data_IF_389747373428
#
_entry.id   IF_389747373428
#
_cell.length_a   1.000
_cell.length_b   1.000
_cell.length_c   1.000
_cell.angle_alpha   90.00
_cell.angle_beta   90.00
_cell.angle_gamma   90.00
#
_symmetry.space_group_name_H-M   'P 1'
#
loop_
_entity.id
_entity.type
_entity.pdbx_description
1 polymer ?
#
# COMPACT_ATOMS: atom_id res chain seq x y z
N UNK A 1 -9.05 -7.63 -2.55
CA UNK A 1 -8.64 -6.40 -1.89
C UNK A 1 -9.04 -5.41 -1.91
N UNK A 2 -9.58 -4.96 -2.93
CA UNK A 2 -9.69 -3.43 -3.23
C UNK A 2 -11.00 -3.05 -2.58
N UNK A 3 -11.72 -4.41 -2.09
CA UNK A 3 -13.20 -4.45 -1.49
C UNK A 3 -12.84 -4.73 0.23
N UNK A 4 -11.78 -4.17 0.21
CA UNK A 4 -11.90 -4.07 2.23
C UNK A 4 -11.16 -3.04 2.07
N UNK A 5 -12.00 -2.75 3.75
CA UNK A 5 -11.60 -1.63 4.18
C UNK A 5 -10.88 -1.79 5.55
N UNK A 6 -9.84 -1.00 6.30
CA UNK A 6 -9.03 -0.87 7.18
C UNK A 6 -9.92 0.05 8.32
N UNK A 7 -10.95 -0.98 9.48
CA UNK A 7 -11.49 0.32 10.63
C UNK A 7 -10.41 0.34 11.73
N UNK A 8 -10.55 1.62 11.84
CA UNK A 8 -9.62 2.15 13.36
C UNK A 8 -10.78 2.83 14.21
N UNK A 9 -10.67 2.10 15.57
CA UNK A 9 -11.62 2.89 16.15
C UNK A 9 -13.25 3.18 15.35
N UNK A 10 -13.22 4.67 15.43
CA UNK A 10 -14.77 4.88 14.64
C UNK A 10 -14.69 5.21 13.39
N UNK A 11 -13.48 5.12 12.63
CA UNK A 11 -12.85 5.92 11.26
C UNK A 11 -13.03 4.45 10.54
N UNK A 12 -13.07 4.55 9.31
CA UNK A 12 -12.83 3.54 8.03
C UNK A 12 -12.22 4.24 7.61
N UNK A 13 -11.29 3.31 6.43
CA UNK A 13 -10.08 3.70 5.69
C UNK A 13 -10.22 2.76 4.14
N UNK A 14 -10.46 3.41 3.53
CA UNK A 14 -9.93 2.13 1.96
C UNK A 14 -8.36 2.41 1.93
N UNK A 15 -7.79 1.32 1.80
CA UNK A 15 -6.31 1.29 1.17
C UNK A 15 -5.76 1.67 -0.28
N UNK A 16 -5.55 2.84 0.18
CA UNK A 16 -5.03 3.29 -1.98
C UNK A 16 -4.03 2.73 -2.35
N UNK A 17 -2.58 2.92 -1.19
CA UNK A 17 -1.70 2.44 -2.15
C UNK A 17 -0.74 1.41 -1.09
N UNK A 18 -0.27 -0.34 -1.40
CA UNK A 18 0.30 -0.88 -0.79
C UNK A 18 1.57 -1.07 -1.66
N UNK A 19 3.04 -1.74 -1.03
CA UNK A 19 3.80 -2.64 -1.19
C UNK A 19 3.61 -4.13 -0.73
N UNK A 20 4.32 -5.04 -1.81
CA UNK A 20 4.03 -6.53 -1.28
C UNK A 20 5.95 -6.60 -1.16
N UNK A 21 6.40 -7.35 0.05
CA UNK A 21 7.21 -8.06 -0.13
C UNK A 21 6.84 -9.58 0.61
N UNK A 22 7.86 -10.22 -0.18
CA UNK A 22 7.96 -11.65 -0.02
C UNK A 22 9.08 -12.43 -0.12
N UNK A 23 9.58 -13.45 1.24
CA UNK A 23 10.28 -13.97 0.95
C UNK A 23 10.15 -15.53 1.33
N UNK A 24 10.28 -16.09 -0.18
CA UNK A 24 10.02 -17.53 0.28
C UNK A 24 11.45 -18.13 -0.72
N UNK A 25 12.82 -18.92 0.45
CA UNK A 25 13.85 -19.50 0.01
C UNK A 25 14.09 -19.96 -1.26
N UNK A 26 12.92 -20.76 -1.83
CA UNK A 26 12.93 -22.04 -2.50
C UNK A 26 12.51 -21.72 -4.22
N UNK A 27 11.33 -20.59 -3.87
CA UNK A 27 10.53 -19.79 -4.96
C UNK A 27 10.69 -18.56 -5.27
N UNK A 28 10.75 -17.44 -4.15
CA UNK A 28 10.42 -16.65 -4.43
C UNK A 28 11.76 -15.81 -3.87
N UNK A 29 13.11 -15.68 -3.43
CA UNK A 29 13.68 -14.78 -2.81
C UNK A 29 13.50 -13.12 -3.16
N UNK A 30 13.13 -12.79 -2.77
CA UNK A 30 13.20 -11.26 -2.62
C UNK A 30 13.95 -10.42 -1.38
N UNK A 31 15.23 -10.08 -2.25
CA UNK A 31 16.45 -9.97 -0.74
C UNK A 31 15.76 -8.28 -0.14
N UNK A 32 14.80 -7.40 -0.86
CA UNK A 32 14.10 -6.25 -0.25
C UNK A 32 13.25 -6.84 1.09
N UNK A 33 12.94 -7.78 1.41
CA UNK A 33 12.45 -7.86 2.77
C UNK A 33 13.20 -8.13 4.28
N UNK A 34 12.90 -8.00 4.77
CA UNK A 34 13.59 -7.29 5.93
C UNK A 34 13.87 -8.77 6.71
N UNK A 35 13.01 -9.66 6.47
CA UNK A 35 13.74 -11.40 7.15
C UNK A 35 13.33 -10.87 9.14
N UNK A 36 12.22 -10.21 9.18
CA UNK A 36 11.87 -10.38 10.77
C UNK A 36 10.78 -11.41 11.41
N UNK A 37 11.32 -11.62 12.89
CA UNK A 37 10.23 -13.16 12.99
C UNK A 37 9.03 -12.71 12.74
N UNK A 38 8.64 -11.61 12.79
CA UNK A 38 7.23 -11.05 13.15
C UNK A 38 6.46 -11.57 11.57
N UNK A 39 7.21 -11.19 10.16
CA UNK A 39 6.73 -11.49 9.00
C UNK A 39 6.47 -12.88 8.88
N UNK A 40 6.82 -13.89 9.68
CA UNK A 40 6.16 -14.96 9.82
C UNK A 40 5.31 -15.52 10.15
N UNK A 41 4.62 -14.48 10.66
CA UNK A 41 2.78 -14.64 11.09
C UNK A 41 2.31 -14.09 9.64
N UNK A 42 1.11 -14.69 9.94
CA UNK A 42 -0.37 -13.79 9.02
C UNK A 42 -1.45 -13.22 9.83
N UNK A 43 -1.98 -12.16 8.97
CA UNK A 43 -2.76 -11.56 9.93
C UNK A 43 -2.46 -10.58 10.79
N UNK A 44 -1.21 -10.27 11.01
CA UNK A 44 -0.98 -9.25 12.50
C UNK A 44 -0.48 -7.96 11.31
N UNK A 45 -0.98 -6.80 12.54
CA UNK A 45 -0.14 -5.67 12.17
C UNK A 45 0.72 -5.52 12.49
N UNK A 46 2.20 -5.23 11.75
CA UNK A 46 3.55 -5.08 12.35
C UNK A 46 4.04 -3.45 12.04
N UNK A 47 4.78 -3.12 12.96
CA UNK A 47 5.49 -2.08 12.77
C UNK A 47 6.74 -2.06 12.16
N UNK A 48 6.81 -1.72 11.29
CA UNK A 48 8.00 -2.24 10.50
C UNK A 48 9.67 -1.03 10.56
N UNK A 49 10.89 -1.88 10.04
CA UNK A 49 12.13 -0.68 10.35
C UNK A 49 12.21 0.50 9.32
N UNK A 50 11.22 0.36 8.52
CA UNK A 50 10.52 1.07 7.73
C UNK A 50 9.93 2.27 8.26
N UNK A 51 9.72 2.29 9.29
CA UNK A 51 8.38 2.65 10.63
C UNK A 51 7.23 3.05 9.80
N UNK A 52 6.77 1.95 8.66
CA UNK A 52 5.49 2.03 8.32
C UNK A 52 4.74 0.83 8.87
N UNK A 53 3.35 0.71 8.65
CA UNK A 53 2.55 -0.55 9.13
C UNK A 53 2.68 -1.49 8.23
N UNK A 54 2.63 -2.57 8.24
CA UNK A 54 2.54 -4.13 7.67
C UNK A 54 1.56 -4.82 8.02
N UNK A 55 1.04 -5.59 7.35
CA UNK A 55 -0.43 -6.77 7.18
C UNK A 55 0.55 -7.72 6.69
N UNK A 56 0.71 -8.70 7.85
CA UNK A 56 1.70 -9.84 7.65
C UNK A 56 0.88 -11.38 7.09
N UNK A 57 1.97 -11.80 5.95
CA UNK A 57 1.27 -13.44 5.54
C UNK A 57 2.37 -14.35 5.50
N UNK A 58 3.09 -13.96 6.50
CA UNK A 58 4.25 -15.16 5.47
C UNK A 58 3.60 -16.40 6.73
N UNK A 59 4.43 -17.36 6.88
CA UNK A 59 4.00 -18.98 7.67
C UNK A 59 6.11 -19.37 8.46
N UNK A 60 5.57 -19.55 10.34
CA UNK A 60 6.42 -19.86 10.26
C UNK A 60 6.78 -21.65 10.31
N UNK A 61 5.55 -22.53 9.61
CA UNK A 61 6.04 -23.89 9.52
C UNK A 61 6.45 -24.02 8.18
N UNK A 62 6.47 -23.21 7.25
CA UNK A 62 6.74 -23.33 5.82
C UNK A 62 7.93 -21.65 5.87
N UNK A 63 8.73 -21.70 6.41
CA UNK A 63 9.73 -20.20 6.75
C UNK A 63 9.71 -19.29 5.82
N UNK A 64 8.51 -18.40 5.58
CA UNK A 64 8.35 -17.30 4.72
C UNK A 64 7.96 -16.16 5.45
N UNK A 65 8.77 -15.20 4.75
CA UNK A 65 8.59 -14.03 5.33
C UNK A 65 7.51 -12.95 4.47
N UNK A 66 6.04 -12.54 4.87
CA UNK A 66 5.41 -11.86 4.15
C UNK A 66 5.17 -10.35 4.92
N UNK A 67 5.21 -9.54 3.98
CA UNK A 67 4.78 -7.90 4.98
C UNK A 67 3.81 -7.18 3.82
N UNK A 68 2.70 -6.56 3.89
CA UNK A 68 2.04 -5.46 2.75
C UNK A 68 1.72 -4.79 3.34
N UNK A 69 2.93 -3.49 3.22
CA UNK A 69 3.22 -2.20 3.44
C UNK A 69 1.79 -1.56 3.02
N UNK A 70 1.63 -0.64 4.01
CA UNK A 70 0.32 0.35 3.91
C UNK A 70 1.02 1.48 3.61
N UNK A 71 1.06 2.20 2.35
CA UNK A 71 2.13 3.21 2.08
C UNK A 71 0.48 4.73 1.72
N UNK A 72 -0.83 3.96 1.60
CA UNK A 72 -1.74 5.01 1.52
C UNK A 72 -3.17 4.87 1.53
N UNK A 73 -3.98 5.45 2.33
CA UNK A 73 -5.34 5.01 3.12
C UNK A 73 -6.00 6.62 2.74
N UNK A 74 -7.38 6.67 2.10
CA UNK A 74 -8.34 7.43 2.52
C UNK A 74 -9.49 7.75 3.43
N UNK A 75 -9.47 8.35 4.17
CA UNK A 75 -10.25 8.42 5.51
C UNK A 75 -12.24 8.58 4.72
N UNK A 76 -13.18 7.57 5.06
CA UNK A 76 -14.09 7.03 3.79
C UNK A 76 -14.86 8.10 4.31
N UNK A 77 -15.13 9.16 5.33
CA UNK A 77 -16.23 10.22 6.26
C UNK A 77 -16.12 11.53 5.71
N UNK A 78 -14.70 11.38 5.26
CA UNK A 78 -13.57 12.66 5.38
C UNK A 78 -13.15 12.95 4.03
N UNK A 79 -13.21 12.07 3.03
CA UNK A 79 -12.59 12.11 1.80
C UNK A 79 -10.91 12.15 1.94
N UNK A 80 -10.36 12.58 3.12
CA UNK A 80 -8.95 12.69 3.29
C UNK A 80 -7.88 11.79 2.69
N UNK A 81 -7.05 11.96 1.97
CA UNK A 81 -5.99 10.99 1.36
C UNK A 81 -4.48 11.12 2.71
N UNK A 82 -4.51 10.26 2.81
CA UNK A 82 -2.90 10.44 3.59
C UNK A 82 -1.68 9.00 3.26
N UNK A 83 -0.91 9.73 2.60
CA UNK A 83 -0.16 8.95 1.63
C UNK A 83 1.45 8.80 2.30
N UNK A 84 1.77 9.26 3.20
CA UNK A 84 2.87 8.75 4.03
C UNK A 84 2.86 8.07 5.32
N UNK A 85 3.78 6.75 5.00
CA UNK A 85 3.77 5.55 5.87
C UNK A 85 3.91 6.10 7.62
N UNK A 86 4.88 7.18 7.60
CA UNK A 86 4.74 7.75 9.26
C UNK A 86 3.45 8.62 9.52
N UNK A 87 3.12 9.19 8.72
CA UNK A 87 1.78 9.84 9.02
C UNK A 87 0.48 8.95 9.18
N UNK A 88 0.36 7.59 8.30
CA UNK A 88 -0.46 6.60 8.78
C UNK A 88 -0.62 5.88 9.85
N UNK A 89 0.71 5.78 9.90
CA UNK A 89 1.14 5.29 11.85
C UNK A 89 0.61 6.57 12.48
N UNK A 90 0.93 7.57 12.59
CA UNK A 90 0.19 8.60 13.80
C UNK A 90 -1.61 8.62 13.04
N UNK A 91 -2.03 8.78 12.29
CA UNK A 91 -3.90 8.39 12.03
C UNK A 91 -4.06 7.41 12.63
N UNK A 92 -3.88 6.06 12.70
CA UNK A 92 -4.27 5.08 13.10
C UNK A 92 -3.86 5.11 14.76
N UNK A 93 -3.13 5.89 15.44
CA UNK A 93 -2.96 5.73 16.64
C UNK A 93 -3.58 7.13 17.47
N UNK A 94 -4.04 8.02 16.71
CA UNK A 94 -5.13 9.08 16.65
C UNK A 94 -6.36 8.45 16.81
N UNK A 95 -6.73 7.45 15.63
CA UNK A 95 -7.87 7.36 15.39
C UNK A 95 -8.52 6.08 16.64
N UNK A 96 -7.80 5.70 17.52
CA UNK A 96 -8.07 5.12 18.37
C UNK A 96 -8.52 5.49 19.50
N UNK A 97 -8.43 6.45 19.68
CA UNK A 97 -9.30 7.49 20.84
C UNK A 97 -8.77 7.30 21.91
N UNK A 98 -9.58 8.08 23.02
CA UNK A 98 -9.05 7.09 24.47
C UNK A 98 -8.73 6.27 24.61
N UNK A 99 -8.07 5.71 25.34
CA UNK A 99 -7.32 4.30 25.37
C UNK A 99 -8.48 4.27 26.64
N UNK A 100 -8.50 4.99 27.63
CA UNK A 100 -9.37 4.88 28.80
C UNK A 100 -10.70 4.80 28.38
N UNK A 101 -11.41 5.92 27.56
CA UNK A 101 -12.83 6.05 27.57
C UNK A 101 -13.75 5.34 26.32
N UNK A 102 -12.80 4.95 25.32
CA UNK A 102 -12.84 3.84 24.05
C UNK A 102 -12.16 2.54 24.05
N UNK A 103 -13.27 1.86 23.58
CA UNK A 103 -12.69 0.34 23.28
C UNK A 103 -12.53 1.05 21.85
N UNK A 104 -11.78 1.26 21.44
CA UNK A 104 -10.92 1.48 19.95
C UNK A 104 -10.08 -0.06 19.76
N UNK A 105 -10.78 -0.45 18.11
CA UNK A 105 -9.89 -1.97 17.80
C UNK A 105 -9.75 -1.55 15.94
N UNK A 106 -8.96 -2.26 15.71
CA UNK A 106 -8.48 -2.06 14.59
C UNK A 106 -8.36 -3.59 13.98
N UNK A 107 -9.05 -3.71 12.30
CA UNK A 107 -9.49 -4.47 11.89
C UNK A 107 -9.84 -4.41 10.37
N UNK A 108 -9.80 -5.53 9.56
CA UNK A 108 -10.60 -5.54 8.15
C UNK A 108 -11.92 -5.85 7.94
N UNK A 109 -12.37 -5.27 7.28
CA UNK A 109 -13.72 -5.28 6.85
C UNK A 109 -14.36 -5.11 5.56
N UNK A 110 -14.80 -5.87 4.99
CA UNK A 110 -15.39 -5.56 3.48
C UNK A 110 -15.76 -3.90 3.52
N UNK A 111 -15.69 -3.47 1.96
CA UNK A 111 -16.64 -2.12 1.93
C UNK A 111 -18.18 -2.64 1.46
N UNK A 112 -18.63 -2.06 2.23
CA UNK A 112 -20.12 -1.92 1.77
C UNK A 112 -19.92 -0.77 0.39
N UNK A 113 -20.36 -2.00 -0.42
CA UNK A 113 -20.34 -1.98 -1.89
C UNK A 113 -21.30 -0.89 -2.42
N UNK A 114 -22.20 -0.30 -1.77
CA UNK A 114 -23.01 1.38 -2.59
C UNK A 114 -22.74 2.02 -2.55
N UNK A 115 -20.74 2.78 -2.33
CA UNK A 115 -20.27 3.90 -2.30
C UNK A 115 -19.12 3.96 -2.68
N UNK A 116 -18.64 2.80 -3.38
CA UNK A 116 -17.01 2.62 -3.87
C UNK A 116 -16.73 2.24 -4.96
N UNK A 117 -16.16 2.88 -5.97
CA UNK A 117 -16.38 2.41 -7.22
C UNK A 117 -15.05 1.26 -7.08
N UNK A 118 -15.32 -0.22 -6.92
CA UNK A 118 -13.94 -0.91 -7.29
C UNK A 118 -13.27 -0.76 -8.47
N UNK A 119 -12.23 -0.81 -8.26
CA UNK A 119 -11.27 -1.09 -9.63
C UNK A 119 -10.40 -1.84 -9.40
N UNK A 120 -9.60 -2.16 -11.13
CA UNK A 120 -8.74 -3.12 -11.01
C UNK A 120 -7.36 -1.96 -10.42
N UNK A 121 -6.21 -1.99 -9.15
CA UNK A 121 -5.34 -1.73 -9.08
C UNK A 121 -4.57 -1.55 -10.04
N UNK A 122 -3.71 -0.71 -10.21
CA UNK A 122 -2.56 0.04 -11.16
C UNK A 122 -1.25 -0.65 -10.33
N UNK A 123 -0.27 -1.48 -11.12
CA UNK A 123 1.11 -2.01 -10.71
C UNK A 123 2.16 -1.16 -11.14
N UNK A 124 3.11 -1.05 -10.45
CA UNK A 124 4.45 0.08 -10.28
C UNK A 124 5.36 -0.76 -9.46
N UNK A 125 6.82 -0.28 -9.51
CA UNK A 125 8.01 -0.59 -9.17
C UNK A 125 7.69 -0.41 -7.45
N UNK A 126 8.00 -0.76 -6.80
CA UNK A 126 8.37 -0.48 -4.92
C UNK A 126 8.79 0.76 -5.00
N UNK A 127 9.07 1.89 -3.85
CA UNK A 127 9.53 3.11 -4.00
C UNK A 127 11.01 2.96 -2.25
N UNK A 128 11.20 3.80 -2.56
CA UNK A 128 12.70 3.55 -1.86
C UNK A 128 13.61 2.69 -1.44
N UNK A 129 13.40 1.57 -2.30
CA UNK A 129 14.74 0.55 -2.58
C UNK A 129 16.01 0.98 -3.57
N UNK A 130 17.06 0.45 -2.76
CA UNK A 130 18.33 0.86 -3.73
C UNK A 130 18.64 -0.83 -4.84
N UNK A 131 20.04 0.12 -5.44
CA UNK A 131 19.99 -1.48 -6.16
C UNK A 131 21.32 -2.28 -5.07
N UNK A 132 20.87 -3.89 -4.84
CA UNK A 132 21.17 -4.43 -4.28
C UNK A 132 22.22 -5.70 -4.78
N UNK A 133 23.07 -6.00 -4.31
CA UNK A 133 24.15 -6.84 -5.34
C UNK A 133 23.37 -8.24 -5.23
N UNK A 134 22.85 -8.90 -4.24
CA UNK A 134 22.14 -10.05 -4.07
C UNK A 134 20.90 -10.30 -4.89
N UNK A 135 20.25 -8.86 -5.04
CA UNK A 135 19.36 -8.49 -6.38
C UNK A 135 19.18 -9.51 -7.42
N UNK A 136 19.67 -11.16 -7.39
CA UNK A 136 19.81 -11.99 -8.86
C UNK A 136 18.60 -12.12 -10.18
N UNK A 137 17.43 -11.62 -9.44
CA UNK A 137 16.14 -11.42 -10.32
C UNK A 137 15.63 -10.55 -10.38
N UNK A 138 16.19 -8.91 -10.58
CA UNK A 138 15.84 -8.27 -10.84
C UNK A 138 14.54 -7.81 -9.88
N UNK A 139 14.56 -8.12 -8.49
CA UNK A 139 13.14 -7.62 -7.69
C UNK A 139 13.08 -5.86 -7.49
N UNK A 140 14.17 -5.27 -7.72
CA UNK A 140 13.97 -3.72 -7.73
C UNK A 140 13.00 -3.37 -8.77
N UNK A 141 12.74 -3.82 -9.77
CA UNK A 141 11.54 -3.34 -11.08
C UNK A 141 10.59 -4.04 -11.05
N UNK A 142 10.28 -5.38 -9.71
CA UNK A 142 9.57 -6.03 -10.11
C UNK A 142 7.76 -4.96 -9.81
N UNK A 143 6.53 -5.53 -10.24
CA UNK A 143 5.76 -4.35 -10.45
C UNK A 143 4.59 -5.09 -8.58
N UNK A 144 5.60 -4.74 -7.59
CA UNK A 144 5.02 -4.95 -6.25
C UNK A 144 4.66 -4.14 -5.59
N UNK A 145 4.16 -2.79 -6.08
CA UNK A 145 3.21 -1.30 -5.82
C UNK A 145 2.30 -1.61 -6.04
N UNK A 146 0.96 -1.47 -5.64
CA UNK A 146 -0.71 -1.63 -6.28
C UNK A 146 -1.29 -0.25 -5.69
N UNK A 147 -1.65 0.61 -6.70
CA UNK A 147 -2.26 1.87 -6.48
C UNK A 147 -3.51 2.17 -7.33
N UNK A 148 -4.52 2.56 -6.29
CA UNK A 148 -5.96 2.71 -7.09
C UNK A 148 -6.49 4.26 -6.55
N UNK A 149 -7.53 4.60 -6.84
CA UNK A 149 -7.72 6.15 -7.14
C UNK A 149 -6.95 7.09 -7.44
N UNK A 150 -6.14 6.52 -9.02
CA UNK A 150 -5.96 8.03 -9.77
C UNK A 150 -6.71 8.69 -9.87
N UNK A 151 -7.24 10.19 -9.14
CA UNK A 151 -7.56 11.39 -9.50
C UNK A 151 -6.15 12.24 -8.66
N UNK A 152 -6.55 13.79 -9.22
CA UNK A 152 -6.10 14.54 -8.61
C UNK A 152 -5.69 14.44 -6.96
N UNK A 153 -6.34 14.53 -6.32
CA UNK A 153 -6.37 14.71 -4.86
C UNK A 153 -5.56 13.60 -4.12
N UNK A 154 -5.42 12.66 -4.84
CA UNK A 154 -4.71 11.05 -4.11
C UNK A 154 -2.78 11.46 -4.47
N UNK A 155 -2.25 12.15 -3.91
CA UNK A 155 -0.47 12.84 -4.22
C UNK A 155 0.12 11.85 -3.31
N UNK A 156 0.54 10.60 -4.20
CA UNK A 156 1.30 9.39 -3.46
C UNK A 156 2.71 9.78 -4.40
N UNK A 157 3.46 8.90 -4.08
CA UNK A 157 5.08 9.27 -4.73
C UNK A 157 5.14 8.34 -5.79
N UNK A 158 5.87 9.41 -6.53
CA UNK A 158 5.98 9.02 -8.19
C UNK A 158 4.92 9.22 -8.91
N UNK A 159 3.69 9.99 -8.33
CA UNK A 159 2.48 9.84 -9.31
C UNK A 159 2.95 10.34 -10.86
N UNK A 160 3.80 10.75 -10.98
CA UNK A 160 3.79 11.75 -12.31
C UNK A 160 4.53 10.08 -13.68
N UNK A 161 5.21 9.46 -12.52
CA UNK A 161 6.24 8.57 -13.32
C UNK A 161 5.20 7.40 -13.67
N UNK A 162 4.40 7.01 -12.68
CA UNK A 162 3.33 5.89 -13.39
C UNK A 162 2.17 6.24 -13.61
N UNK A 163 2.10 7.69 -14.07
CA UNK A 163 1.29 7.69 -15.12
C UNK A 163 1.73 7.87 -16.42
N UNK A 164 2.93 8.40 -16.85
CA UNK A 164 3.98 8.13 -17.75
C UNK A 164 4.23 6.66 -18.06
N UNK A 165 4.45 6.03 -17.39
CA UNK A 165 4.64 4.27 -17.56
C UNK A 165 3.10 3.83 -18.36
N UNK A 166 1.91 4.11 -17.28
CA UNK A 166 0.72 3.73 -18.68
C UNK A 166 -0.11 4.29 -19.51
N UNK A 167 0.87 5.29 -19.88
CA UNK A 167 0.80 6.29 -21.18
C UNK A 167 1.95 5.44 -22.71
N UNK A 168 2.69 5.06 -21.88
CA UNK A 168 3.77 4.37 -22.36
C UNK A 168 3.17 2.90 -22.84
N UNK A 169 3.04 2.02 -22.03
CA UNK A 169 1.98 0.80 -22.11
C UNK A 169 0.15 0.83 -22.88
N UNK A 170 -0.16 2.29 -22.99
CA UNK A 170 -1.62 2.54 -23.59
C UNK A 170 -2.09 1.65 -22.57
N UNK A 171 -2.28 2.09 -21.39
CA UNK A 171 -2.89 1.84 -20.46
C UNK A 171 -4.49 3.07 -19.87
N UNK A 172 -3.44 4.29 -20.55
CA UNK A 172 -3.82 5.36 -20.05
C UNK A 172 -4.23 6.49 -21.05
N UNK A 173 -5.21 7.30 -21.41
CA UNK A 173 -5.36 8.15 -23.13
C UNK A 173 -4.58 9.85 -21.91
N UNK A 174 -4.21 10.21 -22.98
CA UNK A 174 -3.32 11.70 -22.83
C UNK A 174 -4.38 12.53 -21.98
N UNK A 175 -5.81 12.54 -22.55
CA UNK A 175 -6.51 13.09 -21.22
C UNK A 175 -6.90 12.78 -20.28
N UNK A 176 -6.98 11.17 -20.19
CA UNK A 176 -6.49 10.71 -18.97
C UNK A 176 -5.69 11.13 -18.04
N UNK A 177 -4.44 11.33 -18.39
CA UNK A 177 -3.21 11.28 -17.96
C UNK A 177 -3.10 13.09 -17.17
N UNK A 178 -4.34 13.88 -17.96
CA UNK A 178 -4.03 15.51 -17.76
C UNK A 178 -5.16 15.41 -16.90
N UNK A 179 -6.29 14.61 -16.63
CA UNK A 179 -7.35 14.76 -15.70
C UNK A 179 -6.70 14.15 -14.57
N UNK A 180 -5.60 12.70 -14.28
CA UNK A 180 -5.14 12.60 -13.05
C UNK A 180 -3.98 13.45 -12.78
N UNK A 181 -3.17 14.17 -13.72
CA UNK A 181 -2.10 14.94 -13.31
C UNK A 181 -2.61 16.88 -12.96
N UNK A 182 -3.69 17.24 -13.71
CA UNK A 182 -4.19 18.06 -13.96
C UNK A 182 -3.47 18.73 -14.97
N UNK A 183 -2.63 18.29 -15.68
CA UNK A 183 -1.78 19.20 -16.58
C UNK A 183 -0.99 17.93 -17.43
N UNK A 184 -0.91 18.35 -18.89
CA UNK A 184 -0.61 17.49 -20.10
C UNK A 184 0.95 17.04 -19.61
N UNK A 185 1.23 16.00 -19.12
CA UNK A 185 2.88 15.07 -18.92
C UNK A 185 3.62 15.89 -20.28
N UNK A 186 4.88 16.28 -20.02
CA UNK A 186 5.53 16.30 -21.32
C UNK A 186 6.53 14.67 -21.69
N UNK A 187 6.29 14.83 -22.50
CA UNK A 187 6.82 13.39 -23.11
C UNK A 187 8.87 12.90 -22.56
#
# INVERSE_FOLDING_TARGET
MNDICLNVGKNRYRITECEFYYLDKDNHEDPYVHGEQQQMTTGQLYYNKARGLDITFGNASYPTFGGILIRGIKNLETNQYINQITKIVSEVFIALGNIVEEKGCIYLSELEERKIKIEKPIQSTRIGLREWEDDNKNYLDKPYRFIVELVPEHRFKEKEKVVKNLLAENKLSREGAKTILSYYPSN
#
